data_IF_429681650812
#
_entry.id   IF_429681650812
#
_cell.length_a   1.000
_cell.length_b   1.000
_cell.length_c   1.000
_cell.angle_alpha   90.00
_cell.angle_beta   90.00
_cell.angle_gamma   90.00
#
_symmetry.space_group_name_H-M   'P 1'
#
loop_
_entity.id
_entity.type
_entity.pdbx_description
1 polymer ?
#
# COMPACT_ATOMS: atom_id res chain seq x y z
N UNK A 1 -5.43 -5.21 -29.63
CA UNK A 1 -3.91 -5.11 -30.02
C UNK A 1 -3.19 -6.03 -29.14
N UNK A 2 -3.34 -6.06 -27.86
CA UNK A 2 -2.19 -7.39 -26.96
C UNK A 2 -2.98 -8.52 -27.75
N UNK A 3 -3.99 -8.97 -28.28
CA UNK A 3 -4.12 -10.17 -29.00
C UNK A 3 -3.66 -10.12 -30.63
N UNK A 4 -3.31 -9.06 -31.21
CA UNK A 4 -2.86 -8.81 -32.86
C UNK A 4 -1.14 -9.16 -32.91
N UNK A 5 -0.79 -8.79 -31.52
CA UNK A 5 0.99 -8.85 -31.05
C UNK A 5 1.23 -10.59 -30.82
N UNK A 6 0.19 -10.75 -29.91
CA UNK A 6 0.40 -12.68 -29.73
C UNK A 6 0.36 -13.41 -31.33
N UNK A 7 -0.80 -13.58 -31.71
CA UNK A 7 -1.36 -13.89 -32.64
C UNK A 7 0.32 -13.67 -34.05
N UNK A 8 0.85 -12.64 -34.14
CA UNK A 8 1.68 -12.16 -34.77
C UNK A 8 3.31 -12.70 -34.50
N UNK A 9 3.23 -13.10 -33.31
CA UNK A 9 4.34 -13.61 -32.57
C UNK A 9 4.56 -15.43 -32.67
N UNK A 10 3.14 -16.01 -32.75
CA UNK A 10 2.66 -17.08 -33.44
C UNK A 10 2.76 -17.50 -34.51
N UNK A 11 2.93 -17.07 -35.40
CA UNK A 11 3.08 -16.78 -36.61
C UNK A 11 4.83 -16.94 -37.30
N UNK A 12 5.20 -15.72 -36.31
CA UNK A 12 6.84 -15.05 -36.36
C UNK A 12 7.48 -16.74 -35.93
N UNK A 13 7.39 -17.36 -35.33
CA UNK A 13 7.65 -19.08 -34.63
C UNK A 13 6.95 -19.64 -35.75
N UNK A 14 6.62 -19.93 -35.80
CA UNK A 14 6.32 -20.85 -37.16
C UNK A 14 7.11 -20.80 -38.34
N UNK A 15 7.09 -19.54 -38.87
CA UNK A 15 7.81 -19.10 -40.40
C UNK A 15 9.53 -19.04 -39.95
N UNK A 16 9.72 -18.99 -38.66
CA UNK A 16 11.01 -18.84 -38.61
C UNK A 16 12.19 -19.99 -38.70
N UNK A 17 11.51 -20.93 -39.82
CA UNK A 17 13.11 -21.89 -40.70
C UNK A 17 13.17 -21.19 -41.98
N UNK A 18 12.10 -20.29 -42.37
CA UNK A 18 12.53 -19.72 -43.62
C UNK A 18 12.93 -18.28 -43.45
N UNK A 19 14.32 -17.91 -43.66
CA UNK A 19 15.01 -17.04 -43.41
C UNK A 19 14.64 -15.30 -43.77
N UNK A 20 13.90 -15.49 -45.11
CA UNK A 20 13.32 -14.05 -45.88
C UNK A 20 11.81 -13.91 -44.76
N UNK A 21 11.30 -14.82 -44.94
CA UNK A 21 9.84 -14.85 -44.29
C UNK A 21 9.76 -14.07 -42.81
N UNK A 22 10.90 -15.05 -41.88
CA UNK A 22 11.17 -14.56 -40.71
C UNK A 22 11.63 -13.00 -40.44
N UNK A 23 12.42 -12.60 -41.54
CA UNK A 23 12.82 -11.44 -41.58
C UNK A 23 11.68 -10.19 -41.26
N UNK A 24 10.65 -10.60 -42.69
CA UNK A 24 9.12 -9.63 -42.27
C UNK A 24 8.53 -9.90 -41.25
N UNK A 25 7.81 -10.90 -40.86
CA UNK A 25 7.34 -11.54 -39.75
C UNK A 25 7.73 -10.40 -38.70
N UNK A 26 8.65 -11.03 -38.27
CA UNK A 26 9.96 -10.40 -37.18
C UNK A 26 9.95 -8.64 -37.32
N UNK A 27 10.15 -8.30 -38.29
CA UNK A 27 10.21 -6.58 -38.36
C UNK A 27 8.34 -6.44 -37.69
N UNK A 28 7.71 -6.81 -38.68
CA UNK A 28 6.03 -6.20 -38.42
C UNK A 28 5.55 -6.69 -36.97
N UNK A 29 5.99 -7.81 -36.28
CA UNK A 29 6.12 -8.08 -35.14
C UNK A 29 6.68 -6.96 -34.11
N UNK A 30 8.13 -6.44 -34.32
CA UNK A 30 8.57 -5.60 -33.84
C UNK A 30 7.81 -4.43 -33.58
N UNK A 31 7.31 -4.14 -34.82
CA UNK A 31 6.85 -2.78 -34.93
C UNK A 31 5.28 -2.64 -34.33
N UNK A 32 4.82 -3.97 -34.37
CA UNK A 32 3.37 -4.05 -33.58
C UNK A 32 3.91 -3.97 -31.80
N UNK A 33 4.86 -4.03 -31.58
CA UNK A 33 5.23 -4.28 -29.94
C UNK A 33 5.68 -2.81 -29.68
N UNK A 34 6.49 -2.25 -30.53
CA UNK A 34 6.75 -0.64 -30.20
C UNK A 34 5.27 0.10 -30.34
N UNK A 35 4.45 0.28 -31.28
CA UNK A 35 3.46 0.56 -31.51
C UNK A 35 2.20 0.39 -30.37
N UNK A 36 2.19 -0.82 -29.70
CA UNK A 36 1.76 -1.40 -28.66
C UNK A 36 2.38 -0.23 -27.68
N UNK A 37 3.73 -0.15 -27.08
CA UNK A 37 4.60 0.42 -26.42
C UNK A 37 3.95 2.01 -26.52
N UNK A 38 4.22 2.36 -27.81
CA UNK A 38 3.65 4.06 -27.55
C UNK A 38 2.28 4.38 -27.39
N UNK A 39 1.64 3.49 -27.68
CA UNK A 39 0.04 3.73 -27.23
C UNK A 39 -0.01 3.90 -25.85
N UNK A 40 0.52 2.86 -25.08
CA UNK A 40 0.30 2.41 -23.73
C UNK A 40 1.27 3.82 -22.97
N UNK A 41 2.49 4.25 -23.71
CA UNK A 41 2.44 5.42 -22.79
C UNK A 41 2.43 6.49 -23.22
N UNK A 42 1.37 6.18 -24.52
CA UNK A 42 0.66 7.59 -24.76
C UNK A 42 -0.62 8.25 -23.76
N UNK A 43 -1.27 6.76 -23.38
CA UNK A 43 -2.00 6.67 -22.44
C UNK A 43 -1.99 6.69 -21.29
N UNK A 44 -1.19 6.04 -21.18
CA UNK A 44 -0.50 6.63 -19.23
C UNK A 44 -0.02 8.44 -19.27
N UNK A 45 0.72 8.91 -20.20
CA UNK A 45 1.04 10.34 -20.01
C UNK A 45 -0.61 11.27 -20.83
N UNK A 46 -1.84 10.76 -21.02
CA UNK A 46 -2.90 11.55 -21.07
C UNK A 46 -3.58 12.13 -19.93
N UNK A 47 -3.57 13.12 -19.41
CA UNK A 47 -4.29 14.05 -18.21
C UNK A 47 -5.62 13.46 -18.19
N UNK A 48 -5.66 12.84 -16.52
CA UNK A 48 -6.97 11.97 -16.67
C UNK A 48 -7.58 10.42 -17.33
N UNK A 49 -6.31 10.30 -17.89
CA UNK A 49 -6.20 9.00 -18.02
C UNK A 49 -6.50 7.68 -17.63
N UNK A 50 -6.30 8.09 -16.06
CA UNK A 50 -6.63 6.70 -14.70
C UNK A 50 -7.39 8.17 -13.77
N UNK A 51 -8.60 7.77 -14.21
CA UNK A 51 -9.19 8.09 -12.37
C UNK A 51 -8.52 7.47 -11.42
N UNK A 52 -7.07 7.37 -11.41
CA UNK A 52 -6.99 6.60 -10.22
C UNK A 52 -7.44 6.88 -8.94
N UNK A 53 -7.42 6.13 -7.83
CA UNK A 53 -7.64 6.53 -6.54
C UNK A 53 -9.65 6.62 -6.33
N UNK A 54 -10.63 6.21 -6.97
CA UNK A 54 -11.81 6.34 -6.92
C UNK A 54 -12.15 4.65 -5.90
N UNK A 55 -12.35 4.47 -5.22
CA UNK A 55 -12.82 2.82 -4.39
C UNK A 55 -14.77 3.37 -4.50
N UNK A 56 -14.78 2.48 -5.37
CA UNK A 56 -16.30 2.29 -5.75
C UNK A 56 -16.75 1.10 -4.73
N UNK A 57 -17.61 1.08 -3.83
CA UNK A 57 -18.56 0.16 -2.93
C UNK A 57 -19.32 -0.62 -4.74
N UNK A 58 -19.74 -2.03 -4.24
CA UNK A 58 -20.47 -2.75 -4.41
C UNK A 58 -21.95 -1.88 -4.75
N UNK A 59 -22.59 -1.69 -3.80
CA UNK A 59 -23.91 -0.49 -3.35
C UNK A 59 -23.68 0.96 -4.40
N UNK A 60 -22.18 1.64 -4.41
CA UNK A 60 -22.49 2.72 -5.22
C UNK A 60 -22.41 2.61 -6.72
N UNK A 61 -21.30 1.25 -7.33
CA UNK A 61 -21.54 1.00 -8.61
C UNK A 61 -23.03 0.90 -9.05
N UNK A 62 -24.02 -0.06 -8.18
CA UNK A 62 -25.49 0.03 -8.42
C UNK A 62 -26.14 1.12 -8.55
N UNK A 63 -25.88 1.79 -7.45
CA UNK A 63 -26.26 3.53 -8.16
C UNK A 63 -26.11 4.07 -8.72
N UNK A 64 -24.89 4.06 -9.61
CA UNK A 64 -24.28 4.53 -10.84
C UNK A 64 -24.77 3.99 -12.28
N UNK A 65 -25.24 2.61 -12.10
CA UNK A 65 -25.55 1.58 -12.99
C UNK A 65 -27.24 2.45 -13.69
N UNK A 66 -27.96 2.60 -12.16
CA UNK A 66 -29.15 3.19 -12.08
C UNK A 66 -29.43 4.89 -12.32
N UNK A 67 -28.45 5.65 -12.13
CA UNK A 67 -28.30 6.45 -13.43
C UNK A 67 -28.18 6.50 -14.45
N UNK A 68 -27.07 5.33 -14.63
CA UNK A 68 -26.92 5.55 -15.98
C UNK A 68 -28.43 5.01 -17.04
N UNK A 69 -28.98 4.43 -16.46
CA UNK A 69 -30.06 3.76 -17.12
C UNK A 69 -31.17 5.07 -16.84
N UNK A 70 -31.19 5.71 -15.92
CA UNK A 70 -31.87 7.00 -15.93
C UNK A 70 -31.74 7.79 -17.20
N UNK A 71 -30.35 8.35 -17.21
CA UNK A 71 -30.09 9.06 -18.42
C UNK A 71 -30.70 8.62 -19.64
N UNK A 72 -30.29 7.30 -19.71
CA UNK A 72 -31.08 6.81 -21.31
C UNK A 72 -32.45 6.88 -21.40
N UNK A 73 -33.44 6.47 -20.46
CA UNK A 73 -34.53 6.82 -20.73
C UNK A 73 -34.88 7.97 -21.26
N UNK A 74 -34.47 9.04 -19.82
CA UNK A 74 -34.50 10.34 -20.22
C UNK A 74 -34.40 10.92 -21.62
N UNK A 75 -33.33 10.20 -22.70
CA UNK A 75 -33.49 10.40 -23.69
C UNK A 75 -34.73 9.65 -24.72
N UNK A 76 -34.70 8.34 -24.29
CA UNK A 76 -36.02 7.46 -24.83
C UNK A 76 -37.48 7.85 -24.28
N UNK A 77 -37.20 8.28 -23.55
CA UNK A 77 -39.35 8.23 -23.09
C UNK A 77 -39.37 9.85 -23.65
N UNK A 78 -38.19 10.76 -23.08
CA UNK A 78 -38.47 12.16 -23.10
C UNK A 78 -39.81 12.54 -21.86
N UNK A 79 -39.49 11.56 -21.10
CA UNK A 79 -40.58 11.78 -19.80
C UNK A 79 -39.59 12.70 -18.54
N UNK A 80 -40.24 13.90 -17.31
CA UNK A 80 -39.61 14.60 -16.58
C UNK A 80 -39.28 13.56 -15.34
N UNK A 81 -39.99 12.71 -15.64
CA UNK A 81 -40.20 11.57 -13.99
C UNK A 81 -38.78 11.26 -14.38
N UNK A 82 -38.08 10.76 -15.30
CA UNK A 82 -36.92 10.00 -15.57
C UNK A 82 -35.77 11.06 -14.82
N UNK A 83 -35.62 12.04 -14.92
CA UNK A 83 -35.08 13.26 -14.49
C UNK A 83 -34.78 13.29 -13.01
N UNK A 84 -36.37 12.92 -12.08
CA UNK A 84 -36.20 12.84 -10.74
C UNK A 84 -35.77 11.82 -10.15
N UNK A 85 -35.73 10.37 -11.54
CA UNK A 85 -35.17 9.47 -10.88
C UNK A 85 -34.00 9.25 -10.78
N UNK A 86 -33.24 9.94 -11.81
CA UNK A 86 -31.78 10.20 -11.98
C UNK A 86 -31.19 11.36 -11.15
N UNK A 87 -31.81 12.53 -10.43
CA UNK A 87 -31.47 13.31 -9.32
C UNK A 87 -31.74 12.75 -8.02
N UNK A 88 -32.69 11.29 -7.77
CA UNK A 88 -33.03 10.52 -6.36
C UNK A 88 -31.24 9.64 -6.37
N UNK A 89 -30.77 8.57 -7.51
CA UNK A 89 -29.67 8.57 -7.62
C UNK A 89 -28.55 9.68 -7.59
N UNK A 90 -28.79 10.09 -8.07
CA UNK A 90 -27.32 11.55 -7.92
C UNK A 90 -27.19 11.48 -6.10
N UNK A 91 -28.16 12.05 -5.67
CA UNK A 91 -28.25 12.25 -4.09
C UNK A 91 -28.21 11.72 -2.89
N UNK A 92 -28.50 10.30 -3.52
CA UNK A 92 -27.90 8.71 -2.58
C UNK A 92 -26.69 8.21 -2.98
N UNK A 93 -26.25 8.75 -4.66
CA UNK A 93 -24.73 8.01 -4.52
C UNK A 93 -23.54 9.63 -3.60
N UNK A 94 -24.38 10.90 -4.02
CA UNK A 94 -23.39 11.71 -2.99
C UNK A 94 -23.27 11.29 -1.49
N UNK A 95 -24.94 10.89 -0.91
CA UNK A 95 -24.73 10.32 0.29
C UNK A 95 -24.11 9.54 1.08
N UNK A 96 -23.91 8.29 0.28
CA UNK A 96 -23.45 7.30 0.31
C UNK A 96 -21.87 7.33 0.25
N UNK A 97 -21.35 8.46 -0.31
CA UNK A 97 -20.17 8.53 -0.82
C UNK A 97 -19.50 9.41 0.52
N UNK A 98 -20.35 10.40 1.17
CA UNK A 98 -20.01 11.49 2.31
C UNK A 98 -19.73 10.59 3.22
N UNK A 99 -21.00 9.54 3.54
CA UNK A 99 -20.56 8.64 4.84
C UNK A 99 -19.13 7.92 4.63
N UNK A 100 -19.19 6.97 3.26
CA UNK A 100 -18.11 6.21 3.27
C UNK A 100 -16.33 7.15 3.74
N UNK A 101 -16.63 8.44 3.01
CA UNK A 101 -15.35 9.04 2.95
C UNK A 101 -15.13 9.77 4.82
N UNK A 102 -16.08 9.91 5.38
CA UNK A 102 -16.65 10.35 6.72
C UNK A 102 -15.64 9.32 7.46
N UNK A 103 -16.39 7.95 7.40
CA UNK A 103 -15.83 6.97 8.23
C UNK A 103 -14.27 6.63 7.90
N UNK A 104 -13.91 6.07 6.63
CA UNK A 104 -12.97 6.24 6.39
C UNK A 104 -11.76 7.20 6.97
N UNK A 105 -11.72 8.81 6.72
CA UNK A 105 -10.55 9.64 7.25
C UNK A 105 -11.03 9.55 8.71
N UNK A 106 -11.98 9.42 9.14
CA UNK A 106 -11.91 9.42 10.88
C UNK A 106 -11.12 8.33 11.56
N UNK A 107 -10.96 7.21 10.64
CA UNK A 107 -10.35 6.15 11.60
C UNK A 107 -8.83 6.22 11.58
N UNK A 108 -8.76 6.23 12.82
CA UNK A 108 -6.63 6.01 13.37
C UNK A 108 -6.19 4.49 13.41
N UNK A 109 -5.07 4.98 12.44
CA UNK A 109 -4.54 3.67 11.95
C UNK A 109 -2.80 4.14 12.60
N UNK A 110 -2.25 2.61 13.26
CA UNK A 110 -0.71 2.71 13.37
C UNK A 110 -0.32 1.76 12.19
N UNK A 111 0.25 1.53 11.51
CA UNK A 111 0.71 0.61 10.34
C UNK A 111 1.79 0.21 10.08
N UNK A 112 2.68 -0.52 9.59
CA UNK A 112 3.71 -1.29 9.74
C UNK A 112 4.01 -1.89 8.32
N UNK A 113 4.58 -0.90 6.96
CA UNK A 113 4.37 -2.09 6.04
C UNK A 113 5.59 -2.94 5.11
N UNK A 114 4.66 -3.99 4.77
CA UNK A 114 5.55 -5.14 4.24
C UNK A 114 6.53 -4.12 3.00
N UNK A 115 7.85 -3.76 3.25
CA UNK A 115 8.65 -3.19 2.08
C UNK A 115 10.02 -3.99 2.43
N UNK A 116 10.12 -4.77 1.64
CA UNK A 116 11.22 -5.42 1.84
C UNK A 116 13.26 -4.92 1.23
N UNK A 117 13.45 -4.47 2.60
CA UNK A 117 15.02 -4.20 2.58
C UNK A 117 14.31 -2.77 3.59
N UNK A 118 13.38 -2.08 3.43
CA UNK A 118 13.27 -0.63 4.10
C UNK A 118 12.02 -0.84 5.36
N UNK A 119 12.53 0.00 6.17
CA UNK A 119 11.89 0.29 7.18
C UNK A 119 10.61 1.53 6.72
N UNK A 120 9.33 0.91 7.09
CA UNK A 120 8.03 1.94 6.50
C UNK A 120 7.12 1.82 7.92
N UNK A 121 6.94 2.86 8.80
CA UNK A 121 5.68 2.77 9.76
C UNK A 121 4.91 4.47 9.33
N UNK A 122 3.76 4.44 9.51
CA UNK A 122 2.81 5.41 9.11
C UNK A 122 1.70 5.27 10.54
N UNK A 123 1.70 6.56 10.95
CA UNK A 123 0.34 6.94 11.88
C UNK A 123 -0.84 7.78 11.00
N UNK A 124 -1.97 6.95 10.81
CA UNK A 124 -3.02 7.96 10.39
C UNK A 124 -4.07 8.14 11.27
N UNK A 125 -4.39 9.65 11.10
CA UNK A 125 -5.37 10.20 11.73
C UNK A 125 -6.12 11.04 11.04
N UNK A 126 -7.34 11.38 11.06
CA UNK A 126 -8.23 12.71 10.23
C UNK A 126 -7.81 13.21 9.30
N UNK A 127 -7.41 11.99 8.56
CA UNK A 127 -6.94 12.48 6.84
C UNK A 127 -5.39 13.02 6.73
N UNK A 128 -4.15 13.13 8.06
CA UNK A 128 -3.49 13.32 8.01
C UNK A 128 -2.69 12.03 8.22
N UNK A 129 -1.36 11.76 7.59
CA UNK A 129 -0.47 10.75 8.27
C UNK A 129 0.97 11.16 8.81
N UNK A 130 1.86 10.60 9.39
CA UNK A 130 3.09 10.99 10.37
C UNK A 130 3.61 9.44 9.45
N UNK A 131 4.64 10.01 8.19
CA UNK A 131 4.90 8.67 7.93
C UNK A 131 6.40 8.38 8.25
N UNK A 132 7.02 7.65 8.61
CA UNK A 132 8.34 7.03 9.15
C UNK A 132 9.10 6.41 8.46
N UNK A 133 10.03 6.70 7.87
CA UNK A 133 10.93 5.64 6.59
C UNK A 133 12.76 5.98 7.29
N UNK A 134 12.80 4.87 6.21
CA UNK A 134 14.75 5.10 6.29
C UNK A 134 14.43 6.07 4.89
N UNK A 135 15.68 7.29 4.60
CA UNK A 135 15.83 8.02 3.87
C UNK A 135 15.96 7.25 2.50
N UNK A 136 16.31 5.93 2.74
CA UNK A 136 16.22 5.28 1.08
C UNK A 136 14.88 5.17 0.36
N UNK A 137 13.81 4.61 1.20
CA UNK A 137 12.32 4.67 0.53
C UNK A 137 11.46 5.52 0.01
N UNK A 138 12.45 6.89 0.71
CA UNK A 138 11.51 7.95 0.31
C UNK A 138 12.07 8.38 -1.09
N UNK A 139 13.44 7.98 -1.43
CA UNK A 139 13.95 8.30 -3.38
C UNK A 139 13.28 7.03 -4.01
N UNK A 140 12.62 5.87 -3.50
CA UNK A 140 11.78 4.63 -4.29
C UNK A 140 9.88 5.26 -4.51
N UNK A 141 10.01 6.42 -5.57
CA UNK A 141 8.25 5.90 -5.73
C UNK A 141 7.57 5.36 -6.10
N UNK A 142 8.18 4.18 -6.63
CA UNK A 142 7.73 3.13 -6.96
C UNK A 142 7.17 2.12 -6.15
N UNK A 143 8.06 2.02 -4.90
CA UNK A 143 7.46 1.08 -4.08
C UNK A 143 6.92 1.89 -3.21
N UNK A 144 6.34 2.98 -2.87
CA UNK A 144 5.91 3.74 -2.38
C UNK A 144 4.61 3.61 -2.76
N UNK A 145 4.46 3.95 -4.25
CA UNK A 145 3.09 3.40 -5.20
C UNK A 145 2.58 2.33 -4.70
N UNK A 146 3.34 1.29 -4.79
CA UNK A 146 2.71 0.18 -5.07
C UNK A 146 2.39 -0.94 -3.22
N UNK A 147 3.13 -0.23 -2.56
CA UNK A 147 3.37 -0.67 -1.20
C UNK A 147 2.50 0.31 0.35
N UNK A 148 2.58 1.17 -0.25
CA UNK A 148 1.93 2.36 0.58
C UNK A 148 0.63 3.22 0.18
N UNK A 149 0.86 3.51 -1.05
CA UNK A 149 -0.64 4.62 -1.89
C UNK A 149 -1.52 3.69 -1.69
N UNK A 150 -1.70 3.08 -1.96
CA UNK A 150 -3.38 2.02 -2.05
C UNK A 150 -4.10 2.33 -0.57
N UNK A 151 -3.19 2.06 -0.07
CA UNK A 151 -3.84 2.28 1.70
C UNK A 151 -4.54 3.75 2.12
N UNK A 152 -2.84 4.71 1.98
CA UNK A 152 -3.44 6.22 1.95
C UNK A 152 -4.29 6.28 1.45
N UNK A 153 -4.69 6.17 -0.39
CA UNK A 153 -6.05 6.06 -0.76
C UNK A 153 -7.53 5.37 -0.06
N UNK A 154 -7.26 4.20 0.36
CA UNK A 154 -8.44 3.72 1.05
C UNK A 154 -8.44 4.56 2.33
N UNK A 155 -7.21 5.25 3.27
CA UNK A 155 -7.64 5.94 4.47
C UNK A 155 -7.61 7.57 4.44
N UNK A 156 -8.43 8.29 3.13
CA UNK A 156 -8.59 9.54 2.88
C UNK A 156 -7.10 9.93 2.94
N UNK A 157 -5.76 9.70 3.43
CA UNK A 157 -5.04 10.60 3.41
C UNK A 157 -4.67 11.59 2.83
N UNK A 158 -5.00 13.06 3.22
CA UNK A 158 -4.65 14.24 2.00
C UNK A 158 -3.17 14.57 2.26
N UNK A 159 -2.41 14.86 3.44
CA UNK A 159 -1.53 14.87 3.87
C UNK A 159 -0.82 14.08 5.08
N UNK A 160 0.99 14.28 4.17
CA UNK A 160 1.59 13.12 4.84
C UNK A 160 3.04 14.43 5.13
N UNK A 161 3.17 13.60 6.53
CA UNK A 161 4.50 14.94 7.27
C UNK A 161 5.11 13.92 7.58
N UNK A 162 6.71 13.96 7.04
CA UNK A 162 7.82 13.50 7.21
C UNK A 162 8.52 13.80 7.81
N UNK A 163 8.61 15.15 8.12
CA UNK A 163 10.12 16.04 8.65
C UNK A 163 10.39 15.36 10.27
N UNK A 164 8.59 15.80 11.00
CA UNK A 164 9.46 15.68 12.25
C UNK A 164 7.83 14.86 13.05
N UNK A 165 7.83 14.09 13.51
CA UNK A 165 6.57 12.98 14.29
C UNK A 165 6.81 13.86 15.89
N UNK A 166 5.75 14.16 16.05
CA UNK A 166 5.30 15.31 17.03
C UNK A 166 5.75 14.31 17.96
N UNK A 167 5.33 12.90 18.27
CA UNK A 167 5.19 12.45 19.63
C UNK A 167 6.18 11.25 19.63
N UNK A 168 7.60 11.35 18.67
CA UNK A 168 8.77 10.71 18.60
C UNK A 168 9.84 11.35 19.72
N UNK A 169 10.01 10.21 20.35
CA UNK A 169 11.22 10.81 21.16
C UNK A 169 12.29 9.98 21.14
N UNK A 170 13.54 10.20 21.02
CA UNK A 170 14.92 9.58 21.30
C UNK A 170 14.97 9.27 22.63
N UNK A 171 15.15 7.90 23.26
CA UNK A 171 15.53 7.97 24.33
C UNK A 171 17.40 7.57 24.07
N UNK A 172 17.67 6.79 23.59
CA UNK A 172 19.03 6.52 23.22
C UNK A 172 19.28 6.51 21.56
N UNK A 173 20.88 6.88 20.91
CA UNK A 173 20.75 7.39 19.73
C UNK A 173 20.41 5.15 18.95
N UNK A 174 19.62 5.58 18.18
CA UNK A 174 19.31 4.01 17.19
C UNK A 174 17.86 3.34 18.11
N UNK A 175 17.22 4.14 18.80
CA UNK A 175 16.03 3.62 19.78
C UNK A 175 15.10 5.23 19.98
N UNK A 176 14.04 4.85 19.55
CA UNK A 176 13.13 5.74 19.83
C UNK A 176 11.81 5.00 19.77
N UNK A 177 11.50 6.00 20.99
CA UNK A 177 9.77 6.07 21.33
C UNK A 177 8.76 6.49 20.96
N UNK A 178 7.58 6.11 20.54
CA UNK A 178 6.18 6.78 19.74
C UNK A 178 4.95 6.72 21.24
N UNK A 179 4.80 7.73 21.36
CA UNK A 179 3.47 7.76 22.11
C UNK A 179 2.23 8.19 21.64
N UNK A 180 1.33 7.30 21.12
CA UNK A 180 -0.08 7.38 20.08
C UNK A 180 -0.96 6.49 20.80
N UNK A 181 -1.94 7.11 20.98
CA UNK A 181 -2.85 7.07 21.40
C UNK A 181 -3.27 6.07 23.09
N UNK A 182 -2.60 6.55 23.84
CA UNK A 182 -2.24 5.88 25.00
C UNK A 182 -1.52 4.27 25.16
N UNK A 183 -0.90 3.91 23.58
CA UNK A 183 0.02 3.05 23.62
C UNK A 183 1.76 3.68 22.96
N UNK A 184 2.28 3.20 23.89
CA UNK A 184 3.76 3.14 23.84
C UNK A 184 4.62 2.20 22.49
N UNK A 185 4.97 2.71 21.59
CA UNK A 185 6.22 1.75 20.76
C UNK A 185 7.59 1.78 20.69
N UNK A 186 8.26 1.11 21.48
CA UNK A 186 9.95 1.54 20.67
C UNK A 186 10.20 1.02 19.40
N UNK A 187 11.02 1.78 19.11
CA UNK A 187 11.38 1.03 17.54
C UNK A 187 13.12 1.20 17.73
N UNK A 188 13.72 -0.16 17.86
CA UNK A 188 15.03 -0.39 17.74
C UNK A 188 15.69 -0.52 16.12
N UNK A 189 16.42 0.30 15.99
CA UNK A 189 16.73 0.31 14.52
C UNK A 189 18.12 0.39 13.93
N UNK A 190 19.27 0.99 15.05
CA UNK A 190 20.50 0.75 14.71
C UNK A 190 21.23 -0.54 15.96
N UNK A 191 22.07 -1.04 15.61
CA UNK A 191 23.05 -2.19 16.22
C UNK A 191 22.78 -1.72 17.23
N UNK A 192 22.56 -2.04 18.35
CA UNK A 192 22.65 -2.00 19.79
C UNK A 192 22.86 -3.20 20.75
N UNK A 193 24.14 -3.14 21.54
CA UNK A 193 24.55 -4.32 22.19
C UNK A 193 23.58 -4.79 23.50
N UNK A 194 22.79 -3.48 24.09
CA UNK A 194 22.47 -3.76 25.19
C UNK A 194 21.24 -2.75 25.17
N UNK A 195 20.05 -3.35 25.13
CA UNK A 195 18.46 -2.56 25.15
C UNK A 195 18.58 -1.92 26.78
N UNK A 196 18.48 -0.79 26.55
CA UNK A 196 18.38 0.07 28.09
C UNK A 196 16.76 -0.49 28.47
N UNK A 197 16.97 -0.75 30.10
CA UNK A 197 15.44 -0.99 31.11
C UNK A 197 14.79 -0.28 30.47
N UNK A 198 14.06 -0.37 29.05
CA UNK A 198 12.51 0.16 28.84
C UNK A 198 11.70 -0.52 29.68
N UNK A 199 10.86 0.61 29.90
CA UNK A 199 9.65 0.36 30.74
C UNK A 199 8.81 -0.39 29.82
N UNK A 200 7.95 -1.44 30.47
CA UNK A 200 7.01 -2.25 29.71
C UNK A 200 6.41 -1.14 28.72
N UNK A 201 6.24 -1.45 27.61
CA UNK A 201 5.88 -0.81 26.32
C UNK A 201 4.75 -2.04 26.05
N UNK A 202 3.65 -1.08 24.95
CA UNK A 202 3.09 -2.10 24.46
C UNK A 202 3.56 -2.99 22.84
N UNK A 203 3.98 -2.13 22.46
CA UNK A 203 4.84 -2.92 20.92
C UNK A 203 6.81 -2.08 20.84
N UNK A 204 7.37 -3.16 20.46
CA UNK A 204 8.55 -3.55 19.91
C UNK A 204 8.96 -3.45 18.37
N UNK A 205 9.23 -2.79 17.65
CA UNK A 205 9.31 -2.95 16.38
C UNK A 205 11.21 -2.52 16.32
N UNK A 206 11.67 -3.60 15.71
CA UNK A 206 12.89 -3.93 15.26
C UNK A 206 13.02 -3.91 13.80
N UNK A 207 14.69 -2.92 13.63
CA UNK A 207 14.39 -3.25 12.32
C UNK A 207 16.48 -3.10 12.03
N UNK A 208 16.58 -3.16 11.11
CA UNK A 208 17.91 -3.49 10.23
C UNK A 208 18.91 -4.67 10.85
N UNK A 209 18.42 -5.55 11.38
CA UNK A 209 18.69 -6.82 12.31
C UNK A 209 19.39 -5.72 13.57
N UNK A 210 18.58 -4.82 14.59
CA UNK A 210 19.51 -3.69 15.06
C UNK A 210 19.37 -4.86 16.57
N UNK A 211 18.84 -6.03 16.83
CA UNK A 211 19.02 -7.13 18.36
C UNK A 211 20.02 -8.30 17.81
N UNK A 212 20.85 -8.11 18.54
CA UNK A 212 21.83 -9.03 17.96
C UNK A 212 21.10 -11.10 18.57
N UNK A 213 20.64 -10.71 19.78
CA UNK A 213 19.68 -12.16 20.17
C UNK A 213 18.76 -11.72 20.68
N UNK A 214 18.01 -12.72 20.99
CA UNK A 214 16.57 -13.01 21.26
C UNK A 214 16.97 -12.69 22.75
N UNK A 215 18.04 -13.15 23.65
CA UNK A 215 18.10 -12.80 24.99
C UNK A 215 17.78 -11.71 24.89
N UNK A 216 18.32 -10.30 24.66
CA UNK A 216 18.15 -9.44 24.62
C UNK A 216 16.46 -8.84 24.62
N UNK A 217 16.15 -9.23 23.57
CA UNK A 217 14.91 -8.57 23.00
C UNK A 217 13.81 -9.04 23.93
N UNK A 218 13.95 -10.29 24.87
CA UNK A 218 12.82 -11.00 25.87
C UNK A 218 12.93 -9.73 27.01
N UNK A 219 14.06 -9.63 27.76
CA UNK A 219 14.53 -8.59 28.29
C UNK A 219 13.50 -7.29 28.39
N UNK A 220 12.93 -7.26 27.60
CA UNK A 220 12.23 -6.08 26.69
C UNK A 220 10.53 -6.79 27.70
N UNK A 221 9.89 -6.20 28.13
CA UNK A 221 8.42 -6.45 28.43
C UNK A 221 7.54 -5.79 27.53
N UNK A 222 7.09 -6.81 26.49
CA UNK A 222 6.51 -5.98 25.46
C UNK A 222 5.24 -7.42 25.02
N UNK A 223 3.84 -6.43 24.58
CA UNK A 223 2.66 -7.58 24.69
C UNK A 223 3.29 -7.90 23.18
N UNK A 224 3.44 -7.26 22.51
CA UNK A 224 4.00 -7.98 20.57
C UNK A 224 5.30 -7.49 20.38
N UNK A 225 6.13 -7.73 19.39
CA UNK A 225 7.69 -7.67 19.09
C UNK A 225 7.01 -7.72 17.32
N UNK A 226 7.21 -6.87 16.73
CA UNK A 226 7.33 -6.74 15.18
C UNK A 226 8.40 -6.40 14.72
N UNK A 227 8.75 -7.72 13.73
CA UNK A 227 9.93 -7.22 12.39
C UNK A 227 9.62 -6.41 11.26
N UNK A 228 10.15 -5.23 11.17
CA UNK A 228 9.67 -4.80 9.92
C UNK A 228 10.41 -5.01 8.62
N UNK A 229 10.40 -4.79 7.26
CA UNK A 229 10.69 -5.23 6.43
C UNK A 229 12.34 -4.86 6.12
N UNK A 230 13.00 -4.27 7.00
CA UNK A 230 14.32 -3.77 6.85
C UNK A 230 15.40 -5.01 7.56
N UNK A 231 14.59 -6.23 8.11
CA UNK A 231 15.53 -7.08 9.12
C UNK A 231 15.50 -8.13 7.75
N UNK A 232 16.64 -9.44 7.35
CA UNK A 232 17.22 -10.14 7.20
C UNK A 232 16.49 -11.20 7.50
N UNK A 233 15.86 -12.11 6.01
CA UNK A 233 15.04 -13.28 5.95
C UNK A 233 15.79 -14.24 7.77
N UNK A 234 17.16 -14.62 7.39
CA UNK A 234 17.55 -15.74 8.46
C UNK A 234 17.66 -15.19 9.62
N UNK A 235 17.94 -14.09 9.87
CA UNK A 235 17.37 -13.02 11.06
C UNK A 235 16.24 -13.44 11.97
N UNK A 236 15.22 -12.98 10.78
CA UNK A 236 13.62 -13.44 11.40
C UNK A 236 13.68 -14.58 11.79
N UNK A 237 13.98 -15.69 10.61
CA UNK A 237 13.47 -17.31 10.89
C UNK A 237 14.13 -17.61 12.69
N UNK A 238 15.65 -16.92 12.73
CA UNK A 238 16.23 -17.68 13.93
C UNK A 238 16.01 -17.10 15.30
N UNK A 239 15.26 -15.57 15.08
CA UNK A 239 14.30 -14.84 16.13
C UNK A 239 12.96 -15.85 16.58
N UNK A 240 12.52 -16.01 15.64
CA UNK A 240 11.18 -16.40 15.60
C UNK A 240 10.81 -18.14 16.31
N UNK A 241 12.33 -19.08 15.50
CA UNK A 241 12.54 -20.06 16.43
C UNK A 241 12.70 -19.55 18.04
N UNK A 242 13.34 -18.92 18.81
CA UNK A 242 13.97 -18.28 19.93
C UNK A 242 12.24 -18.20 20.63
N UNK A 243 11.47 -17.23 19.72
CA UNK A 243 10.27 -16.90 20.34
C UNK A 243 9.32 -18.02 20.54
N UNK A 244 8.95 -18.94 20.04
CA UNK A 244 8.30 -20.12 19.77
C UNK A 244 8.61 -20.76 21.35
N UNK A 245 9.88 -20.83 21.61
CA UNK A 245 10.11 -21.34 22.89
C UNK A 245 9.41 -20.82 24.33
N UNK A 246 9.91 -19.07 24.08
CA UNK A 246 8.98 -18.25 25.59
C UNK A 246 7.58 -17.62 25.33
N UNK A 247 6.84 -18.38 23.89
CA UNK A 247 5.73 -17.72 24.17
C UNK A 247 5.20 -16.72 24.08
N UNK A 248 6.18 -16.06 23.40
CA UNK A 248 5.88 -14.18 22.94
C UNK A 248 5.48 -14.27 21.75
N UNK A 249 4.37 -13.38 21.50
CA UNK A 249 3.48 -12.98 20.01
C UNK A 249 4.39 -12.03 19.18
N UNK A 250 5.04 -12.85 17.99
CA UNK A 250 5.85 -12.25 16.51
C UNK A 250 4.83 -11.77 15.98
N UNK A 251 5.21 -10.49 15.21
CA UNK A 251 4.64 -10.32 13.91
C UNK A 251 6.10 -10.20 13.00
N UNK A 252 6.29 -10.44 11.42
CA UNK A 252 7.34 -10.62 11.08
C UNK A 252 6.23 -10.17 9.54
N UNK A 253 6.58 -8.84 9.16
CA UNK A 253 5.59 -8.58 8.20
C UNK A 253 6.15 -8.89 6.97
N UNK A 254 7.12 -9.23 6.91
CA UNK A 254 7.76 -10.33 5.55
C UNK A 254 7.24 -11.06 5.24
N UNK A 255 6.49 -11.86 6.70
CA UNK A 255 6.20 -13.30 6.37
C UNK A 255 4.65 -13.28 6.44
N UNK A 256 4.43 -12.21 7.30
CA UNK A 256 2.35 -11.98 7.79
C UNK A 256 1.68 -10.60 7.22
N UNK A 257 2.25 -10.42 6.48
CA UNK A 257 1.85 -9.09 5.86
C UNK A 257 2.41 -7.87 6.74
N UNK A 258 1.54 -6.35 6.64
CA UNK A 258 1.43 -5.41 6.90
C UNK A 258 0.99 -5.81 8.42
N UNK A 259 1.29 -4.93 9.65
CA UNK A 259 1.06 -5.15 10.63
C UNK A 259 0.01 -3.91 10.79
N UNK A 260 -1.55 -3.94 11.53
CA UNK A 260 -1.69 -3.10 11.30
C UNK A 260 -2.65 -2.89 12.51
N UNK A 261 -3.15 -1.59 13.41
CA UNK A 261 -3.56 -1.71 14.18
C UNK A 261 -4.75 -0.28 14.06
N UNK A 262 -5.61 -0.42 14.59
CA UNK A 262 -7.06 0.38 14.50
C UNK A 262 -7.52 0.67 15.87
N UNK A 263 -7.90 1.77 16.15
CA UNK A 263 -8.32 2.09 17.37
C UNK A 263 -9.75 2.26 17.12
#
# INVERSE_FOLDING_TARGET
MSTLVLVLGIVFLSVSFIAPLAQWTGQLTEWSIQLLNWTVFKTEQLPYSRIADIHINTLQCWLLMGLLLSLIFIFQFRSVKWLYTAVGFTVLFTYFQWVHFSESVSTEKWIIYSVNGHRAMEWISHGQSHFYADSMLFNEADRIRFHIQPNRLLTGVERVQSDSIPFQREVKKGISLFYWNDKVIANVHKKETALPSIASVDYVVVSNNAVASWNELKKVKANQIIFDGSNSKWWMDKMRKQALADSIMIHSVMDDGAFIVTN
#
